data_IF_867197920662
#
_entry.id   IF_867197920662
#
_cell.length_a   1.000
_cell.length_b   1.000
_cell.length_c   1.000
_cell.angle_alpha   90.00
_cell.angle_beta   90.00
_cell.angle_gamma   90.00
#
_symmetry.space_group_name_H-M   'P 1'
#
loop_
_entity.id
_entity.type
_entity.pdbx_description
1 polymer ?
#
# COMPACT_ATOMS: atom_id res chain seq x y z
N UNK A 1 -13.52 -15.36 -2.17
CA UNK A 1 -13.49 -13.45 -1.71
C UNK A 1 -12.51 -12.91 -3.28
N UNK A 2 -12.65 -12.08 -3.47
CA UNK A 2 -12.13 -10.90 -4.71
C UNK A 2 -11.18 -10.29 -4.37
N UNK A 3 -9.75 -10.54 -4.15
CA UNK A 3 -8.77 -9.54 -3.74
C UNK A 3 -8.93 -8.44 -4.51
N UNK A 4 -8.63 -6.93 -4.72
CA UNK A 4 -8.11 -5.98 -5.37
C UNK A 4 -6.94 -5.39 -4.14
N UNK A 5 -6.39 -4.99 -5.16
CA UNK A 5 -5.29 -4.06 -5.32
C UNK A 5 -4.95 -2.43 -5.85
N UNK A 6 -4.65 -1.51 -4.91
CA UNK A 6 -4.70 -0.86 -5.31
C UNK A 6 -3.04 0.05 -5.11
N UNK A 7 -2.37 1.04 -6.27
CA UNK A 7 -0.65 1.17 -6.36
C UNK A 7 -1.27 2.74 -5.05
N UNK A 8 -0.29 2.66 -4.64
CA UNK A 8 -0.56 3.93 -3.11
C UNK A 8 0.96 4.89 -3.22
N UNK A 9 0.57 6.09 -3.38
CA UNK A 9 1.84 7.32 -3.48
C UNK A 9 2.16 7.16 -1.80
N UNK A 10 3.56 7.54 -1.65
CA UNK A 10 3.71 7.37 -0.11
C UNK A 10 4.13 8.36 -0.66
N UNK A 11 4.93 8.84 -1.24
CA UNK A 11 6.25 9.80 -1.25
C UNK A 11 5.83 10.34 -2.95
N UNK A 12 5.59 11.54 -2.94
CA UNK A 12 5.72 12.43 -3.89
C UNK A 12 7.11 12.46 -4.79
N UNK A 13 7.31 12.14 -5.50
CA UNK A 13 9.04 12.73 -6.29
C UNK A 13 9.43 13.91 -6.44
N UNK A 14 10.90 14.09 -6.33
CA UNK A 14 11.76 15.27 -6.34
C UNK A 14 12.71 15.45 -7.30
N UNK A 15 13.03 16.59 -7.63
CA UNK A 15 14.30 16.87 -8.21
C UNK A 15 15.50 15.34 -8.21
N UNK A 16 15.60 14.91 -6.82
CA UNK A 16 16.72 13.81 -6.56
C UNK A 16 16.26 12.71 -6.49
N UNK A 17 14.76 12.95 -6.22
CA UNK A 17 13.74 11.85 -5.54
C UNK A 17 13.02 11.40 -6.24
N UNK A 18 12.80 9.75 -6.70
CA UNK A 18 12.14 9.28 -8.00
C UNK A 18 10.70 8.84 -6.77
N UNK A 19 10.68 9.18 -5.60
CA UNK A 19 9.28 9.17 -4.83
C UNK A 19 9.45 7.97 -4.25
N UNK A 20 8.17 7.71 -4.17
CA UNK A 20 7.85 5.95 -3.31
C UNK A 20 6.27 5.70 -3.18
N UNK A 21 6.16 4.42 -4.31
CA UNK A 21 4.80 3.78 -4.30
C UNK A 21 5.03 2.72 -3.59
N UNK A 22 3.71 1.84 -2.83
CA UNK A 22 3.36 0.66 -2.51
C UNK A 22 1.98 -0.05 -2.57
N UNK A 23 1.78 -1.14 -3.03
CA UNK A 23 0.51 -1.97 -3.30
C UNK A 23 -0.15 -2.11 -2.26
N UNK A 24 -1.61 -1.55 -1.72
CA UNK A 24 -2.17 -2.55 -1.02
C UNK A 24 -3.50 -2.98 -1.57
N UNK A 25 -3.95 -3.81 -0.65
CA UNK A 25 -4.15 -5.10 -0.81
C UNK A 25 -5.91 -4.88 0.08
N UNK A 26 -7.10 -5.09 -0.37
CA UNK A 26 -8.11 -5.08 0.33
C UNK A 26 -9.35 -6.09 -0.62
N UNK A 27 -10.63 -6.02 0.03
CA UNK A 27 -11.56 -6.61 -0.10
C UNK A 27 -13.04 -6.16 0.38
N UNK A 28 -13.79 -6.26 -0.71
CA UNK A 28 -15.19 -5.42 -0.38
C UNK A 28 -16.29 -6.49 -0.09
N UNK A 29 -16.20 -6.71 1.33
CA UNK A 29 -17.40 -7.18 1.76
C UNK A 29 -18.76 -6.20 1.94
N UNK A 30 -19.96 -6.50 0.81
CA UNK A 30 -20.84 -5.64 1.17
C UNK A 30 -20.63 -4.29 0.62
N UNK A 31 -20.81 -3.51 2.33
CA UNK A 31 -20.67 -1.95 2.00
C UNK A 31 -19.20 -1.78 3.16
N UNK A 32 -18.17 -2.49 3.42
CA UNK A 32 -17.25 -2.78 4.00
C UNK A 32 -16.19 -2.92 3.03
N UNK A 33 -15.10 -2.51 3.31
CA UNK A 33 -13.80 -2.15 2.97
C UNK A 33 -12.87 -2.59 3.73
N UNK A 34 -12.23 -3.94 3.86
CA UNK A 34 -11.29 -4.51 4.87
C UNK A 34 -9.56 -4.45 4.01
N UNK A 35 -8.38 -4.01 4.82
CA UNK A 35 -7.44 -4.21 4.34
C UNK A 35 -7.30 -5.86 4.10
N UNK A 36 -6.34 -5.86 3.29
CA UNK A 36 -5.71 -8.00 3.47
C UNK A 36 -4.09 -7.70 3.06
N UNK A 37 -3.74 -8.67 3.27
CA UNK A 37 -2.25 -9.13 2.27
C UNK A 37 -2.96 -9.86 0.61
N UNK A 38 -1.60 -9.42 0.19
CA UNK A 38 -2.64 -9.89 -1.21
C UNK A 38 -2.96 -11.46 -1.37
N UNK A 39 -2.82 -12.26 -0.69
CA UNK A 39 -3.39 -13.78 -0.30
C UNK A 39 -5.18 -13.58 0.06
N UNK A 40 -5.55 -12.15 0.61
CA UNK A 40 -6.49 -12.13 1.02
C UNK A 40 -6.67 -12.07 2.36
N UNK A 41 -6.06 -12.32 3.40
CA UNK A 41 -5.72 -12.30 4.76
C UNK A 41 -5.85 -11.07 5.23
N UNK A 42 -6.61 -10.93 6.43
CA UNK A 42 -6.86 -9.61 6.86
C UNK A 42 -5.34 -8.92 7.82
N UNK A 43 -5.51 -7.61 7.43
CA UNK A 43 -4.01 -7.60 8.30
C UNK A 43 -4.10 -6.80 9.51
N UNK A 44 -5.28 -6.76 10.03
CA UNK A 44 -5.97 -6.53 11.32
C UNK A 44 -7.37 -5.84 10.90
N UNK A 45 -8.43 -6.72 10.79
CA UNK A 45 -9.74 -6.38 10.44
C UNK A 45 -10.42 -5.56 11.66
N UNK A 46 -10.26 -5.45 12.78
CA UNK A 46 -10.84 -4.20 13.06
C UNK A 46 -10.37 -2.58 13.17
N UNK A 47 -8.94 -2.94 12.90
CA UNK A 47 -8.71 -1.52 12.81
C UNK A 47 -8.40 -1.22 11.77
N UNK A 48 -8.24 -2.08 10.22
CA UNK A 48 -8.05 -1.32 8.88
C UNK A 48 -9.23 -1.87 8.09
N UNK A 49 -10.48 -1.42 8.55
CA UNK A 49 -11.89 -1.76 7.98
C UNK A 49 -12.18 -0.19 7.90
N UNK A 50 -13.44 -0.51 6.87
CA UNK A 50 -13.71 0.84 6.64
C UNK A 50 -15.02 0.89 6.28
N UNK A 51 -16.24 1.02 6.50
CA UNK A 51 -18.03 1.07 6.06
C UNK A 51 -18.33 2.29 4.79
N UNK A 52 -18.23 2.08 3.60
CA UNK A 52 -18.04 2.79 2.08
C UNK A 52 -19.71 3.64 2.78
N UNK A 53 -19.59 4.65 2.08
CA UNK A 53 -20.62 5.79 1.87
C UNK A 53 -21.37 6.05 0.68
N UNK A 54 -22.26 5.82 0.21
CA UNK A 54 -22.87 6.57 -1.06
C UNK A 54 -22.08 7.02 -1.47
N UNK A 55 -21.35 6.89 -3.01
CA UNK A 55 -20.48 7.65 -3.82
C UNK A 55 -18.70 7.92 -2.56
N UNK A 56 -18.65 7.30 -1.86
CA UNK A 56 -17.36 6.89 -1.62
C UNK A 56 -16.79 5.89 -2.46
N UNK A 57 -14.95 6.38 -2.69
CA UNK A 57 -14.22 5.52 -3.95
C UNK A 57 -13.50 4.40 -2.74
N UNK A 58 -13.84 3.33 -3.27
CA UNK A 58 -13.14 2.25 -2.89
C UNK A 58 -11.56 2.54 -2.57
N UNK A 59 -11.17 2.89 -3.69
CA UNK A 59 -9.56 3.05 -4.19
C UNK A 59 -9.05 4.29 -3.23
N UNK A 60 -9.46 5.50 -3.54
CA UNK A 60 -8.93 6.48 -2.78
C UNK A 60 -9.40 5.76 -1.10
N UNK A 61 -9.85 5.08 -0.21
CA UNK A 61 -9.96 4.84 0.60
C UNK A 61 -9.01 3.97 1.23
N UNK A 62 -8.87 2.21 0.56
CA UNK A 62 -7.74 1.88 0.46
C UNK A 62 -6.56 2.24 0.46
N UNK A 63 -6.09 3.31 -0.61
CA UNK A 63 -4.95 3.95 -0.83
C UNK A 63 -4.62 4.99 0.51
N UNK A 64 -5.79 5.71 1.08
CA UNK A 64 -5.50 6.19 2.81
C UNK A 64 -4.92 5.19 3.79
N UNK A 65 -5.83 4.45 4.21
CA UNK A 65 -5.97 3.12 4.82
C UNK A 65 -4.02 2.30 4.21
N UNK A 66 -3.75 1.90 3.18
CA UNK A 66 -2.77 1.50 3.16
C UNK A 66 -1.60 1.97 3.30
N UNK A 67 -1.28 3.57 3.56
CA UNK A 67 -0.46 3.85 4.38
C UNK A 67 -0.42 4.02 5.76
N UNK A 68 -1.70 3.81 6.47
CA UNK A 68 -1.58 3.45 8.00
C UNK A 68 -1.11 2.14 8.71
N UNK A 69 -1.76 1.24 7.36
CA UNK A 69 -1.45 -0.01 7.55
C UNK A 69 0.32 -0.70 7.42
N UNK A 70 1.03 0.65 6.31
CA UNK A 70 2.24 0.51 6.42
C UNK A 70 2.79 0.98 7.69
N UNK A 71 2.60 2.10 8.14
CA UNK A 71 3.09 2.54 9.13
C UNK A 71 3.25 2.47 10.92
N UNK A 72 1.53 1.27 10.91
CA UNK A 72 1.48 0.80 11.88
C UNK A 72 1.56 -0.54 12.21
N UNK A 73 1.00 -1.55 11.19
CA UNK A 73 0.79 -2.99 11.54
C UNK A 73 2.31 -3.64 11.01
N UNK A 74 2.93 -3.26 9.75
CA UNK A 74 3.87 -3.43 8.82
C UNK A 74 5.80 -3.37 9.69
N UNK A 75 5.36 -2.28 10.45
CA UNK A 75 6.19 -2.07 11.31
C UNK A 75 7.73 -1.85 10.84
N UNK A 76 7.36 -1.53 8.74
CA UNK A 76 8.79 -2.06 8.06
C UNK A 76 9.99 -1.32 9.10
N UNK A 77 10.96 -2.23 9.21
CA UNK A 77 12.12 -1.84 9.47
C UNK A 77 13.54 -1.18 7.96
N UNK A 78 14.48 -0.84 8.38
CA UNK A 78 15.42 -0.03 7.09
C UNK A 78 15.62 -1.25 6.70
N UNK A 79 16.02 -2.28 7.08
CA UNK A 79 16.21 -3.70 6.14
C UNK A 79 15.31 -3.71 4.86
N UNK A 80 13.35 -3.67 5.74
CA UNK A 80 12.74 -3.66 4.65
C UNK A 80 12.47 -2.71 3.55
N UNK A 81 12.55 -1.35 3.90
CA UNK A 81 12.65 -0.44 2.88
C UNK A 81 13.62 -0.58 2.01
N UNK A 82 14.92 -0.78 1.76
CA UNK A 82 15.88 -1.72 0.89
C UNK A 82 15.34 -2.38 -0.45
N UNK A 83 14.21 -3.42 0.40
CA UNK A 83 13.69 -4.30 -0.79
C UNK A 83 12.94 -3.53 -1.68
N UNK A 84 12.50 -2.44 -1.47
CA UNK A 84 11.05 -1.29 -1.76
C UNK A 84 12.25 0.23 -2.42
N UNK A 85 13.42 0.06 -2.21
CA UNK A 85 14.15 0.77 -2.31
C UNK A 85 14.34 1.48 -3.96
N UNK A 86 14.51 2.35 -4.57
CA UNK A 86 14.80 2.01 -6.12
C UNK A 86 16.02 1.49 -6.31
N UNK A 87 16.07 0.36 -7.33
CA UNK A 87 17.03 -0.24 -7.97
C UNK A 87 18.06 0.26 -7.92
N UNK A 88 19.21 0.41 -6.91
CA UNK A 88 20.87 0.36 -7.21
C UNK A 88 21.82 -0.32 -8.23
N UNK A 89 21.90 0.40 -9.23
CA UNK A 89 22.30 -0.64 -10.53
C UNK A 89 23.58 -0.60 -10.13
N UNK A 90 24.51 0.06 -9.26
CA UNK A 90 26.05 0.64 -9.23
C UNK A 90 26.31 1.83 -10.14
N UNK A 91 27.35 2.37 -10.42
CA UNK A 91 28.09 2.83 -11.31
C UNK A 91 28.24 1.76 -12.49
N UNK A 92 27.10 1.06 -12.62
CA UNK A 92 27.55 0.16 -13.94
C UNK A 92 27.63 0.86 -14.98
N UNK A 93 29.21 0.39 -15.61
CA UNK A 93 29.74 0.52 -16.61
C UNK A 93 28.95 -0.28 -17.64
N UNK A 94 28.07 0.17 -17.93
CA UNK A 94 27.29 -0.62 -19.45
C UNK A 94 27.67 0.81 -20.50
N UNK A 95 29.40 0.04 -21.07
CA UNK A 95 29.68 0.19 -22.53
C UNK A 95 28.61 -0.99 -23.19
#
# INVERSE_FOLDING_TARGET
MNVKQVAVHLRRPSNNDPGQVTTAYYVLNGDELVMTRGDGTPVDPERFRHKLRPGDDPTAIAGALGKQVRREALKITEEQERFYAPLDYGDSDFI
#
